data_IF_583306158296
#
_entry.id   IF_583306158296
#
_cell.length_a   1.000
_cell.length_b   1.000
_cell.length_c   1.000
_cell.angle_alpha   90.00
_cell.angle_beta   90.00
_cell.angle_gamma   90.00
#
_symmetry.space_group_name_H-M   'P 1'
#
loop_
_entity.id
_entity.type
_entity.pdbx_description
1 polymer ?
#
# COMPACT_ATOMS: atom_id res chain seq x y z
N UNK A 1 -6.24 -9.39 6.70
CA UNK A 1 -5.31 -10.68 7.01
C UNK A 1 -3.90 -10.10 7.60
N UNK A 2 -3.07 -9.17 7.27
CA UNK A 2 -2.00 -8.64 7.95
C UNK A 2 -2.58 -8.33 9.37
N UNK A 3 -3.15 -7.77 9.34
CA UNK A 3 -3.43 -7.16 10.57
C UNK A 3 -4.14 -8.04 11.92
N UNK A 4 -4.43 -9.26 11.44
CA UNK A 4 -4.72 -10.50 12.29
C UNK A 4 -3.64 -11.12 13.02
N UNK A 5 -2.49 -10.79 12.46
CA UNK A 5 -1.40 -11.39 13.08
C UNK A 5 -1.24 -11.09 14.28
N UNK A 6 -1.12 -9.27 14.99
CA UNK A 6 -0.88 -8.95 15.38
C UNK A 6 -1.93 -8.28 16.56
N UNK A 7 -3.43 -8.11 16.38
CA UNK A 7 -4.49 -7.88 16.50
C UNK A 7 -5.93 -7.95 16.28
N UNK A 8 -6.63 -7.36 17.05
CA UNK A 8 -7.99 -7.54 15.80
C UNK A 8 -7.69 -6.56 15.27
N UNK A 9 -8.06 -6.83 13.81
CA UNK A 9 -8.27 -6.12 12.47
C UNK A 9 -8.99 -4.99 12.67
N UNK A 10 -10.02 -4.74 12.75
CA UNK A 10 -10.94 -3.77 13.25
C UNK A 10 -10.36 -2.52 13.89
N UNK A 11 -9.80 -2.61 15.23
CA UNK A 11 -9.05 -1.86 16.22
C UNK A 11 -7.50 -1.57 15.30
N UNK A 12 -6.99 -2.27 14.66
CA UNK A 12 -5.82 -2.67 14.12
C UNK A 12 -5.07 -1.85 13.30
N UNK A 13 -6.23 -2.17 12.13
CA UNK A 13 -6.21 -0.80 10.77
C UNK A 13 -6.55 0.55 11.46
N UNK A 14 -6.12 1.75 10.59
CA UNK A 14 -6.12 2.84 10.63
C UNK A 14 -6.22 3.56 9.38
N UNK A 15 -7.16 4.31 8.91
CA UNK A 15 -7.67 5.09 8.21
C UNK A 15 -6.78 6.02 7.96
N UNK A 16 -6.56 6.53 6.36
CA UNK A 16 -5.18 7.79 6.05
C UNK A 16 -6.27 8.87 6.61
N UNK A 17 -7.84 9.26 6.73
CA UNK A 17 -8.18 10.23 7.44
C UNK A 17 -7.53 10.72 8.97
N UNK A 18 -6.53 11.75 8.59
CA UNK A 18 -5.26 11.92 10.18
C UNK A 18 -4.32 13.37 9.08
N UNK A 19 -4.51 14.07 9.93
CA UNK A 19 -2.98 15.30 9.92
C UNK A 19 -1.69 14.78 9.67
N UNK A 20 -0.97 14.98 9.52
CA UNK A 20 0.51 14.77 9.56
C UNK A 20 0.88 14.48 10.65
N UNK A 21 0.56 15.22 11.89
CA UNK A 21 0.81 15.13 12.98
C UNK A 21 0.28 14.22 13.85
N UNK A 22 -0.85 13.43 13.40
CA UNK A 22 -1.74 12.22 13.56
C UNK A 22 -0.83 11.04 13.49
N UNK A 23 -0.37 11.20 12.22
CA UNK A 23 0.83 9.91 11.64
C UNK A 23 1.51 10.21 12.13
N UNK A 24 2.26 11.17 12.72
CA UNK A 24 3.66 10.79 13.27
C UNK A 24 2.94 10.35 14.83
N UNK A 25 2.19 10.45 15.40
CA UNK A 25 1.79 9.73 16.26
C UNK A 25 1.22 8.15 16.35
N UNK A 26 0.69 7.86 15.45
CA UNK A 26 0.40 6.56 14.91
C UNK A 26 1.71 5.37 14.76
N UNK A 27 2.52 6.38 14.09
CA UNK A 27 4.06 5.80 13.45
C UNK A 27 4.80 5.38 14.85
N UNK A 28 4.90 6.50 15.83
CA UNK A 28 5.42 6.14 17.11
C UNK A 28 4.77 5.01 17.52
N UNK A 29 3.60 5.25 17.48
CA UNK A 29 2.76 3.93 18.61
C UNK A 29 2.73 2.25 17.64
N UNK A 30 3.50 2.29 16.36
CA UNK A 30 4.07 1.11 15.96
C UNK A 30 5.25 1.10 15.28
N UNK A 31 5.89 1.88 16.54
CA UNK A 31 7.93 1.62 16.48
C UNK A 31 7.99 0.25 16.29
N UNK A 32 8.95 -0.77 15.27
CA UNK A 32 9.61 -1.58 14.84
C UNK A 32 8.33 -2.56 15.02
N UNK A 33 6.86 -2.17 14.37
CA UNK A 33 5.78 -3.40 13.80
C UNK A 33 5.23 -3.00 12.69
N UNK A 34 4.43 -3.51 12.34
CA UNK A 34 3.36 -3.16 11.07
C UNK A 34 2.32 -1.80 11.35
N UNK A 35 2.63 -0.78 10.25
CA UNK A 35 1.46 0.03 10.07
C UNK A 35 0.29 -0.30 9.14
N UNK A 36 -0.95 -0.04 9.38
CA UNK A 36 -1.93 -0.41 8.73
C UNK A 36 -2.76 0.29 8.10
N UNK A 37 -2.68 1.12 7.28
CA UNK A 37 -3.69 2.50 6.79
C UNK A 37 -4.09 1.89 5.41
N UNK A 38 -5.68 2.06 6.09
CA UNK A 38 -6.31 1.99 4.46
C UNK A 38 -6.84 3.25 4.06
N UNK A 39 -7.75 3.18 3.09
CA UNK A 39 -8.61 3.88 2.21
C UNK A 39 -7.48 5.66 1.62
N UNK A 40 -6.32 5.17 1.22
CA UNK A 40 -5.20 6.66 0.62
C UNK A 40 -6.67 7.44 0.56
N UNK A 41 -7.57 7.74 -0.25
CA UNK A 41 -8.30 8.42 -0.64
C UNK A 41 -8.95 9.53 0.27
N UNK A 42 -8.72 9.17 1.65
CA UNK A 42 -9.32 9.65 2.78
C UNK A 42 -8.49 11.10 3.10
N UNK A 43 -6.91 10.88 3.17
CA UNK A 43 -6.00 12.25 3.33
C UNK A 43 -6.44 13.14 2.38
N UNK A 44 -6.04 14.45 2.75
CA UNK A 44 -5.78 16.00 2.11
C UNK A 44 -4.96 15.42 0.64
N UNK A 45 -4.80 15.51 -0.65
CA UNK A 45 -4.19 15.27 -1.78
C UNK A 45 -2.58 15.91 -1.31
N UNK A 46 -2.89 17.25 -1.13
CA UNK A 46 -2.10 17.85 -0.79
C UNK A 46 -0.67 17.58 0.23
N UNK A 47 -1.31 16.84 1.15
CA UNK A 47 -0.67 16.28 2.88
C UNK A 47 0.48 14.85 2.01
N UNK A 48 -0.85 13.78 1.27
CA UNK A 48 -0.38 12.86 1.04
C UNK A 48 1.02 12.41 0.89
N UNK A 49 1.70 12.85 -0.06
CA UNK A 49 3.28 13.19 -0.44
C UNK A 49 3.90 13.39 0.60
N UNK A 50 4.05 14.63 1.45
CA UNK A 50 4.42 14.89 3.02
C UNK A 50 4.14 13.53 3.53
N UNK A 51 3.17 13.14 3.73
CA UNK A 51 2.92 12.20 5.07
C UNK A 51 3.40 10.65 4.45
N UNK A 52 3.52 10.08 3.51
CA UNK A 52 4.03 8.64 3.10
C UNK A 52 5.29 8.93 3.44
N UNK A 53 6.37 10.85 2.95
CA UNK A 53 7.26 10.88 3.32
C UNK A 53 7.94 10.69 4.65
N UNK A 54 7.00 11.02 5.83
CA UNK A 54 7.65 11.24 7.09
C UNK A 54 7.06 10.06 7.27
N UNK A 55 6.36 8.97 7.09
CA UNK A 55 6.30 7.49 7.56
C UNK A 55 7.85 6.57 7.07
N UNK A 56 7.79 6.79 5.61
CA UNK A 56 8.93 6.53 5.21
C UNK A 56 10.02 6.72 5.61
N UNK A 57 10.54 7.94 6.46
CA UNK A 57 11.56 8.29 6.81
C UNK A 57 11.95 8.29 8.30
N UNK A 58 11.05 7.42 8.82
CA UNK A 58 10.99 6.83 10.14
C UNK A 58 11.03 8.48 11.38
N UNK A 59 11.11 9.53 11.04
CA UNK A 59 11.14 10.92 11.88
C UNK A 59 10.19 11.88 12.16
N UNK A 60 9.82 12.09 13.13
CA UNK A 60 8.78 13.00 13.50
C UNK A 60 9.66 14.51 13.35
N UNK A 61 8.65 15.74 12.95
CA UNK A 61 9.42 17.25 12.72
C UNK A 61 9.52 17.99 13.70
N UNK A 62 11.19 17.78 13.54
CA UNK A 62 12.02 18.99 14.52
C UNK A 62 11.31 20.36 15.15
N UNK A 63 10.70 20.23 16.61
CA UNK A 63 9.98 21.33 16.98
C UNK A 63 11.19 21.89 18.21
N UNK A 64 10.93 23.37 18.06
CA UNK A 64 11.35 24.26 19.17
C UNK A 64 10.88 24.04 20.84
N UNK A 65 11.54 23.71 21.77
CA UNK A 65 10.60 23.99 22.94
C UNK A 65 10.42 25.28 22.92
N UNK A 66 9.57 25.44 24.60
CA UNK A 66 9.38 26.83 24.66
C UNK A 66 10.88 27.97 25.44
N UNK A 67 12.08 26.74 25.80
CA UNK A 67 13.05 27.15 26.56
C UNK A 67 14.20 27.30 25.62
N UNK A 68 13.70 27.27 23.44
CA UNK A 68 14.84 27.83 22.12
C UNK A 68 15.83 26.27 22.32
N UNK A 69 15.31 25.31 23.22
CA UNK A 69 15.81 24.37 22.78
C UNK A 69 15.39 23.30 22.35
N UNK A 70 16.40 22.42 21.06
CA UNK A 70 15.29 21.56 20.42
C UNK A 70 14.83 20.53 21.18
N UNK A 71 13.48 20.41 21.12
CA UNK A 71 12.41 19.13 21.51
C UNK A 71 13.24 18.22 20.81
N UNK A 72 13.09 16.66 21.41
CA UNK A 72 13.45 15.55 20.87
C UNK A 72 11.86 15.34 19.70
N UNK A 73 12.91 14.61 18.85
CA UNK A 73 11.41 14.26 18.06
C UNK A 73 11.40 12.52 18.31
N UNK A 74 9.95 12.16 17.60
CA UNK A 74 9.83 11.00 17.60
C UNK A 74 10.82 10.40 16.81
N UNK A 75 11.31 9.23 16.67
CA UNK A 75 11.61 8.50 16.17
C UNK A 75 11.29 7.29 15.89
N UNK A 76 11.26 6.79 14.57
CA UNK A 76 10.36 4.89 14.46
C UNK A 76 11.10 4.06 13.16
N UNK A 77 11.26 3.30 13.35
CA UNK A 77 11.39 1.86 12.47
C UNK A 77 10.00 1.08 11.99
N UNK A 78 9.19 1.00 10.98
CA UNK A 78 7.67 0.85 10.57
C UNK A 78 7.91 0.37 9.49
N UNK A 79 7.23 -0.88 9.06
CA UNK A 79 6.82 -1.24 7.24
C UNK A 79 5.33 -1.07 7.70
N UNK A 80 5.02 -0.15 6.74
CA UNK A 80 3.45 0.12 6.63
C UNK A 80 3.15 -0.47 5.48
N UNK A 81 1.65 -0.67 5.18
CA UNK A 81 1.17 -1.19 4.39
C UNK A 81 -0.17 -0.19 3.66
N UNK A 82 -0.42 0.50 2.51
CA UNK A 82 -1.40 1.01 2.57
C UNK A 82 -2.42 0.36 1.08
N UNK A 83 -3.65 0.87 1.31
CA UNK A 83 -4.87 0.05 0.44
C UNK A 83 -5.23 1.33 0.10
N UNK A 84 -5.77 1.71 -1.06
CA UNK A 84 -6.59 2.81 -1.89
C UNK A 84 -7.20 2.66 -3.61
N UNK A 85 -7.78 2.66 -3.78
CA UNK A 85 -8.05 2.98 -5.42
C UNK A 85 -7.30 3.61 -6.34
N UNK A 86 -6.50 4.70 -6.02
CA UNK A 86 -5.51 4.97 -6.78
C UNK A 86 -4.35 5.66 -6.27
N UNK A 87 -3.24 5.50 -6.81
CA UNK A 87 -1.96 5.55 -6.48
C UNK A 87 -1.35 6.78 -5.90
N UNK A 88 -0.94 7.10 -4.72
CA UNK A 88 -0.17 8.49 -4.27
C UNK A 88 -0.11 9.15 -5.39
N UNK A 89 0.72 9.27 -6.27
CA UNK A 89 1.10 9.81 -7.65
C UNK A 89 -0.15 10.56 -8.22
N UNK A 90 -0.89 9.41 -8.36
CA UNK A 90 -2.45 10.30 -8.85
C UNK A 90 -3.43 10.54 -7.43
N UNK A 91 -3.37 10.74 -6.45
CA UNK A 91 -3.86 11.56 -5.69
C UNK A 91 -2.69 13.03 -5.81
N UNK A 92 -2.30 12.97 -5.73
CA UNK A 92 -0.66 13.99 -5.41
C UNK A 92 -1.32 14.75 -6.61
N UNK A 93 -1.42 14.41 -7.88
CA UNK A 93 -1.60 14.76 -9.04
C UNK A 93 -3.16 15.84 -9.08
N UNK A 94 -4.06 15.32 -8.69
CA UNK A 94 -5.59 16.00 -8.36
C UNK A 94 -4.96 17.41 -7.89
N UNK A 95 -4.53 17.45 -6.84
CA UNK A 95 -4.19 18.57 -6.52
C UNK A 95 -2.97 20.02 -7.04
N UNK A 96 -2.23 19.01 -8.02
CA UNK A 96 -1.13 19.58 -9.07
C UNK A 96 -0.24 19.63 -8.39
N UNK A 97 0.14 18.61 -7.49
CA UNK A 97 1.63 18.51 -6.98
C UNK A 97 2.17 17.41 -7.95
N UNK A 98 3.79 17.75 -8.17
CA UNK A 98 4.40 16.49 -8.87
C UNK A 98 5.12 15.30 -7.86
N UNK A 99 4.70 14.33 -8.26
CA UNK A 99 5.47 13.21 -7.18
C UNK A 99 7.10 13.21 -7.65
N UNK A 100 7.94 12.89 -6.75
CA UNK A 100 9.58 13.03 -6.86
C UNK A 100 9.42 11.57 -7.01
N UNK A 101 10.80 11.14 -7.60
CA UNK A 101 11.16 9.69 -7.98
C UNK A 101 11.77 8.99 -6.71
N UNK A 102 11.55 9.98 -5.12
CA UNK A 102 12.21 9.47 -4.34
C UNK A 102 10.94 9.40 -3.10
N UNK A 103 9.78 9.96 -3.79
CA UNK A 103 8.75 9.90 -3.05
C UNK A 103 7.81 8.30 -3.49
N UNK A 104 7.87 8.25 -5.19
CA UNK A 104 7.43 7.19 -5.40
C UNK A 104 8.03 5.46 -5.00
N UNK A 105 9.77 5.91 -4.53
CA UNK A 105 10.40 5.07 -3.87
C UNK A 105 10.20 4.19 -2.49
N UNK A 106 9.16 5.03 -1.96
CA UNK A 106 9.10 5.03 -0.51
C UNK A 106 7.71 4.35 -0.46
N UNK A 107 6.68 4.43 -1.29
CA UNK A 107 5.81 3.71 -0.74
C UNK A 107 5.52 2.78 -2.19
N UNK A 108 6.00 1.71 -2.53
CA UNK A 108 6.16 1.06 -3.63
C UNK A 108 4.34 0.38 -3.80
N UNK A 109 3.71 0.87 -5.29
CA UNK A 109 2.64 0.66 -5.56
C UNK A 109 2.75 -0.20 -6.35
N UNK A 110 1.67 -1.72 -5.76
CA UNK A 110 1.60 -3.02 -6.66
C UNK A 110 -0.14 -3.05 -6.93
N UNK A 111 0.03 -3.36 -8.14
CA UNK A 111 -1.61 -3.67 -8.39
C UNK A 111 -2.64 -4.94 -7.85
N UNK A 112 -3.78 -4.64 -7.51
CA UNK A 112 -4.18 -5.50 -6.47
C UNK A 112 -4.90 -6.19 -7.35
N UNK A 113 -4.18 -7.23 -8.64
CA UNK A 113 -4.35 -8.12 -9.43
C UNK A 113 -3.40 -8.83 -9.75
N UNK A 114 -3.52 -10.13 -9.45
CA UNK A 114 -3.32 -11.56 -9.55
C UNK A 114 -2.84 -11.88 -11.11
N UNK A 115 -3.24 -11.43 -11.78
CA UNK A 115 -3.73 -11.61 -13.20
C UNK A 115 -4.66 -13.09 -13.39
N UNK A 116 -5.01 -13.34 -12.47
CA UNK A 116 -5.86 -14.74 -12.65
C UNK A 116 -7.48 -14.43 -12.84
N UNK A 117 -8.08 -13.29 -12.74
CA UNK A 117 -9.03 -13.13 -13.36
C UNK A 117 -10.18 -13.01 -12.05
N UNK A 118 -9.20 -13.53 -10.92
CA UNK A 118 -9.85 -13.64 -9.68
C UNK A 118 -10.03 -12.13 -8.34
N UNK A 119 -8.81 -11.41 -8.80
CA UNK A 119 -8.60 -10.09 -8.19
C UNK A 119 -7.26 -10.61 -7.53
N UNK A 120 -7.22 -9.94 -6.51
CA UNK A 120 -5.71 -10.61 -5.34
C UNK A 120 -5.44 -11.95 -5.36
N UNK A 121 -6.41 -12.83 -5.48
CA UNK A 121 -6.25 -14.44 -5.54
C UNK A 121 -5.33 -15.40 -6.59
N UNK A 122 -4.49 -15.93 -6.55
CA UNK A 122 -3.79 -16.88 -7.73
C UNK A 122 -4.72 -18.25 -7.91
N UNK A 123 -5.78 -18.33 -6.11
CA UNK A 123 -6.17 -19.94 -6.33
C UNK A 123 -7.78 -19.57 -4.72
N UNK A 124 -8.49 -20.15 -5.32
CA UNK A 124 -9.93 -20.04 -4.35
C UNK A 124 -9.60 -20.89 -3.79
N UNK A 125 -8.82 -22.27 -3.25
CA UNK A 125 -9.22 -23.88 -2.50
C UNK A 125 -10.33 -24.14 -2.83
N UNK A 126 -10.65 -24.26 -1.73
CA UNK A 126 -12.39 -25.17 -1.35
C UNK A 126 -13.47 -23.94 -1.14
N UNK A 127 -13.18 -22.85 -2.13
CA UNK A 127 -14.30 -22.07 -1.79
C UNK A 127 -14.97 -21.44 -2.87
N UNK A 128 -16.09 -21.21 -3.13
CA UNK A 128 -17.17 -21.15 -4.43
C UNK A 128 -16.60 -19.96 -5.02
N UNK A 129 -16.25 -19.35 -4.86
CA UNK A 129 -15.53 -17.76 -5.34
C UNK A 129 -14.87 -17.11 -4.64
N UNK A 130 -13.79 -16.24 -5.70
CA UNK A 130 -13.14 -15.48 -5.20
C UNK A 130 -13.56 -14.05 -3.74
N UNK A 131 -14.74 -14.25 -3.99
CA UNK A 131 -15.97 -13.09 -3.39
C UNK A 131 -16.23 -14.10 -2.19
N UNK A 132 -16.51 -15.23 -2.07
CA UNK A 132 -16.50 -16.18 -0.90
C UNK A 132 -15.34 -16.59 0.05
N UNK A 133 -14.66 -16.38 -0.81
CA UNK A 133 -12.90 -16.41 -0.70
C UNK A 133 -12.66 -15.00 0.61
N UNK A 134 -12.77 -13.81 0.03
CA UNK A 134 -12.59 -12.44 0.97
C UNK A 134 -13.47 -12.47 1.95
N UNK A 135 -15.07 -13.10 1.67
CA UNK A 135 -15.78 -12.67 2.77
C UNK A 135 -15.26 -13.85 3.96
N UNK A 136 -14.72 -14.96 3.79
CA UNK A 136 -14.67 -16.16 4.40
C UNK A 136 -13.21 -15.62 5.11
N UNK A 137 -12.38 -15.02 4.61
CA UNK A 137 -10.64 -14.91 5.19
C UNK A 137 -11.41 -13.43 6.59
N UNK A 138 -12.11 -12.83 6.02
CA UNK A 138 -12.67 -11.43 6.73
C UNK A 138 -13.21 -11.58 8.21
N UNK A 139 -14.26 -13.02 7.80
CA UNK A 139 -14.86 -13.78 9.02
C UNK A 139 -13.85 -14.26 9.98
N UNK A 140 -12.59 -15.13 9.45
CA UNK A 140 -11.79 -16.18 10.37
C UNK A 140 -10.92 -14.97 10.77
N UNK A 141 -10.48 -13.93 10.34
CA UNK A 141 -9.37 -12.78 10.56
C UNK A 141 -10.21 -11.79 11.67
N UNK A 142 -11.54 -11.63 11.85
CA UNK A 142 -12.10 -11.16 12.77
C UNK A 142 -12.36 -12.16 14.13
N UNK A 143 -12.37 -13.23 13.85
CA UNK A 143 -12.56 -14.28 15.05
C UNK A 143 -10.91 -14.99 15.93
N UNK A 144 -10.47 -14.93 15.11
CA UNK A 144 -9.07 -15.67 15.38
C UNK A 144 -7.95 -14.85 14.76
N UNK A 145 -6.98 -13.64 15.96
CA UNK A 145 -5.69 -12.84 15.70
C UNK A 145 -5.05 -12.53 16.71
N UNK A 146 -4.07 -12.25 16.40
CA UNK A 146 -2.90 -11.68 17.64
C UNK A 146 -2.21 -13.24 18.00
N UNK A 147 -2.46 -14.39 18.03
CA UNK A 147 -1.68 -15.48 18.50
C UNK A 147 -0.33 -15.85 17.56
N UNK A 148 -0.40 -15.67 16.12
CA UNK A 148 0.90 -15.79 15.30
C UNK A 148 2.06 -14.73 15.84
N UNK A 149 1.68 -13.33 15.77
CA UNK A 149 2.26 -11.64 16.47
C UNK A 149 3.22 -12.45 17.78
N UNK A 150 2.34 -13.06 18.63
CA UNK A 150 3.51 -13.06 20.08
C UNK A 150 4.50 -14.26 19.83
N UNK A 151 3.90 -15.17 19.31
CA UNK A 151 4.70 -16.76 18.58
C UNK A 151 5.60 -16.35 18.00
N UNK A 152 5.60 -15.26 16.93
CA UNK A 152 6.68 -14.38 15.93
C UNK A 152 7.54 -14.20 16.75
N UNK A 153 7.32 -13.26 17.91
CA UNK A 153 8.49 -12.47 18.62
C UNK A 153 9.02 -13.28 19.58
N UNK A 154 8.25 -14.40 19.90
CA UNK A 154 9.22 -15.54 21.30
C UNK A 154 10.19 -16.10 20.45
N UNK A 155 9.84 -16.24 19.08
CA UNK A 155 10.99 -16.79 18.00
C UNK A 155 12.17 -16.19 17.78
N UNK A 156 11.82 -14.94 17.57
CA UNK A 156 13.08 -14.09 17.00
C UNK A 156 14.07 -13.52 18.24
N UNK A 157 13.09 -13.31 19.35
CA UNK A 157 14.16 -13.22 20.82
C UNK A 157 15.00 -14.48 21.17
N UNK A 158 14.41 -15.50 20.95
CA UNK A 158 15.00 -16.84 21.34
C UNK A 158 16.30 -17.14 20.50
N UNK A 159 15.91 -16.59 19.17
CA UNK A 159 17.29 -16.48 17.60
C UNK A 159 18.02 -15.74 17.51
N UNK A 160 17.93 -14.63 18.45
CA UNK A 160 18.23 -13.01 17.75
C UNK A 160 20.13 -13.17 17.18
N UNK A 161 20.63 -14.26 17.34
CA UNK A 161 22.09 -14.04 17.10
C UNK A 161 21.82 -14.79 15.85
N UNK A 162 21.13 -15.82 15.62
CA UNK A 162 21.35 -16.50 14.23
C UNK A 162 20.48 -15.66 12.77
N UNK A 163 19.43 -14.82 13.35
CA UNK A 163 18.53 -14.21 12.16
C UNK A 163 19.18 -13.42 11.81
N UNK A 164 19.87 -12.27 12.63
CA UNK A 164 20.75 -11.22 11.82
C UNK A 164 21.84 -11.53 10.24
N UNK A 165 22.00 -12.81 10.90
CA UNK A 165 22.97 -13.17 9.71
C UNK A 165 21.73 -14.35 8.54
N UNK A 166 21.06 -14.71 8.97
CA UNK A 166 20.14 -15.27 7.94
C UNK A 166 19.35 -14.14 7.70
N UNK A 167 19.12 -12.99 7.98
CA UNK A 167 18.33 -11.89 6.85
C UNK A 167 19.22 -11.79 6.25
N UNK A 168 20.44 -11.09 6.59
CA UNK A 168 21.38 -10.62 5.55
C UNK A 168 21.62 -11.59 4.50
N UNK A 169 22.11 -12.56 4.69
CA UNK A 169 22.10 -14.02 3.23
C UNK A 169 21.05 -14.05 2.18
N UNK A 170 19.77 -13.73 2.81
CA UNK A 170 19.07 -14.20 2.15
C UNK A 170 18.38 -12.50 1.59
N UNK A 171 18.58 -11.32 1.81
CA UNK A 171 18.40 -10.06 1.31
C UNK A 171 18.96 -10.20 -0.18
N UNK A 172 20.83 -10.47 0.47
CA UNK A 172 21.58 -9.79 -0.57
C UNK A 172 21.84 -11.28 -2.06
N UNK A 173 21.27 -12.47 -1.13
CA UNK A 173 20.82 -13.34 -2.54
C UNK A 173 19.51 -13.20 -3.29
N UNK A 174 18.53 -12.42 -2.92
CA UNK A 174 17.19 -11.83 -3.45
C UNK A 174 17.40 -10.55 -4.37
N UNK A 175 18.69 -9.58 -3.81
CA UNK A 175 19.24 -8.56 -4.86
C UNK A 175 19.56 -9.51 -6.07
N UNK A 176 20.73 -9.99 -5.73
CA UNK A 176 21.65 -10.67 -6.86
C UNK A 176 20.42 -11.18 -7.90
N UNK A 177 19.47 -12.17 -6.98
CA UNK A 177 18.55 -12.72 -7.80
C UNK A 177 17.51 -11.59 -8.88
N UNK A 178 17.77 -10.64 -8.79
CA UNK A 178 16.35 -9.73 -9.52
C UNK A 178 17.01 -8.24 -10.14
N UNK A 179 18.18 -8.13 -9.39
CA UNK A 179 19.24 -6.84 -10.04
C UNK A 179 20.07 -7.31 -11.01
N UNK A 180 19.85 -6.71 -12.18
CA UNK A 180 20.74 -6.43 -13.07
C UNK A 180 21.60 -5.42 -13.31
N UNK A 181 22.87 -5.58 -14.19
CA UNK A 181 23.57 -5.44 -13.76
C UNK A 181 24.12 -2.99 -13.75
N UNK A 182 23.00 -2.86 -14.52
CA UNK A 182 22.53 -1.60 -15.00
C UNK A 182 21.84 -0.82 -13.83
N UNK A 183 20.83 -1.75 -12.63
CA UNK A 183 19.73 -1.05 -11.92
C UNK A 183 20.49 0.37 -11.10
N UNK A 184 19.31 1.35 -11.00
CA UNK A 184 19.51 2.51 -10.03
C UNK A 184 19.58 2.06 -9.20
N UNK A 185 20.55 2.93 -8.39
CA UNK A 185 20.37 2.90 -6.98
C UNK A 185 18.98 3.08 -5.93
N UNK A 186 17.73 3.76 -7.33
CA UNK A 186 16.64 3.64 -6.39
C UNK A 186 15.72 2.12 -6.35
N UNK A 187 16.03 1.70 -6.98
CA UNK A 187 15.93 -0.20 -7.35
C UNK A 187 16.50 -0.94 -6.99
N UNK A 188 17.57 -0.93 -6.64
CA UNK A 188 18.25 -1.47 -5.11
C UNK A 188 17.84 -1.17 -4.10
N UNK A 189 17.32 0.04 -3.84
CA UNK A 189 16.58 0.07 -2.58
C UNK A 189 15.17 -0.62 -2.00
N UNK A 190 14.32 -0.34 -3.27
CA UNK A 190 13.16 -1.00 -3.35
C UNK A 190 13.03 -2.42 -3.16
N UNK A 191 13.92 -2.94 -3.87
CA UNK A 191 14.21 -4.74 -4.17
C UNK A 191 14.64 -4.86 -2.61
N UNK A 192 15.92 -4.09 -2.10
CA UNK A 192 15.97 -4.77 -0.43
C UNK A 192 14.98 -4.54 0.70
N UNK A 193 13.85 -3.88 0.35
CA UNK A 193 12.60 -4.07 1.21
C UNK A 193 11.65 -5.36 0.49
N UNK A 194 11.21 -5.58 -0.30
CA UNK A 194 10.73 -6.94 -1.24
C UNK A 194 11.67 -8.16 -0.59
N UNK A 195 13.22 -8.46 -0.51
CA UNK A 195 14.17 -8.97 0.06
C UNK A 195 13.97 -9.35 1.38
N UNK A 196 13.66 -7.95 2.18
CA UNK A 196 13.21 -8.08 3.94
C UNK A 196 11.78 -8.98 4.13
N UNK A 197 11.00 -8.77 3.23
CA UNK A 197 9.35 -9.33 3.23
C UNK A 197 9.72 -10.99 2.94
N UNK A 198 10.87 -11.43 1.81
CA UNK A 198 10.96 -12.33 1.70
C UNK A 198 11.57 -13.23 2.74
N UNK A 199 12.50 -12.57 3.49
CA UNK A 199 13.46 -12.78 4.38
C UNK A 199 12.70 -13.24 5.82
N UNK A 200 11.43 -12.57 6.33
CA UNK A 200 10.83 -12.57 6.85
C UNK A 200 9.83 -14.01 6.90
N UNK A 201 8.94 -14.29 5.31
CA UNK A 201 8.06 -15.01 5.60
C UNK A 201 9.10 -16.18 5.29
N UNK A 202 10.17 -16.23 4.93
CA UNK A 202 11.22 -17.60 5.29
C UNK A 202 11.46 -18.12 6.37
N UNK A 203 12.03 -17.00 7.43
CA UNK A 203 11.94 -16.88 8.68
C UNK A 203 10.46 -18.00 9.12
N UNK A 204 9.74 -17.66 9.18
CA UNK A 204 8.53 -17.87 9.97
C UNK A 204 7.82 -19.24 9.34
N UNK A 205 7.90 -19.31 8.20
CA UNK A 205 7.89 -20.54 7.64
C UNK A 205 8.71 -22.03 8.17
N UNK A 206 10.00 -21.36 8.68
CA UNK A 206 10.97 -22.35 9.33
C UNK A 206 10.81 -22.24 10.65
N UNK A 207 9.91 -20.91 11.44
CA UNK A 207 9.24 -21.45 12.50
C UNK A 207 8.18 -22.23 12.49
N UNK A 208 7.55 -22.27 11.68
CA UNK A 208 6.35 -23.56 11.31
C UNK A 208 4.63 -22.24 11.58
N UNK A 209 5.34 -21.55 11.25
CA UNK A 209 4.09 -20.29 11.65
C UNK A 209 3.03 -19.82 10.56
N UNK A 210 3.52 -20.31 8.89
CA UNK A 210 2.83 -20.27 7.70
C UNK A 210 2.40 -21.18 7.37
N UNK A 211 3.21 -22.30 7.24
CA UNK A 211 2.96 -23.64 6.65
C UNK A 211 3.08 -23.38 5.39
N UNK A 212 4.04 -22.70 4.78
CA UNK A 212 4.16 -22.52 3.85
C UNK A 212 5.91 -23.52 3.38
N UNK A 213 6.38 -23.89 2.02
CA UNK A 213 6.81 -24.51 1.53
C UNK A 213 8.41 -23.27 1.87
N UNK A 214 9.61 -24.27 1.68
CA UNK A 214 10.56 -23.42 1.31
C UNK A 214 10.69 -22.59 0.47
N UNK A 215 11.12 -21.42 -0.13
CA UNK A 215 11.22 -20.48 -1.12
C UNK A 215 9.93 -20.00 -1.60
N UNK A 216 8.77 -20.75 -0.79
CA UNK A 216 7.31 -19.97 -1.39
C UNK A 216 7.02 -18.22 -1.09
N UNK A 217 8.14 -17.70 -0.07
CA UNK A 217 7.97 -16.27 0.27
C UNK A 217 8.86 -15.78 -0.91
N UNK A 218 10.02 -16.41 -0.97
CA UNK A 218 11.36 -15.93 -1.76
C UNK A 218 10.33 -15.36 -3.12
N UNK A 219 10.07 -16.39 -3.70
CA UNK A 219 8.93 -16.44 -4.80
C UNK A 219 8.00 -15.32 -4.93
N UNK A 220 7.42 -15.64 -4.35
CA UNK A 220 6.00 -14.48 -4.32
C UNK A 220 6.24 -12.79 -3.79
N UNK A 221 7.56 -12.29 -2.69
CA UNK A 221 7.87 -11.50 -2.83
C UNK A 221 8.65 -11.12 -4.28
N UNK A 222 9.88 -11.41 -5.08
CA UNK A 222 9.75 -11.62 -6.63
C UNK A 222 9.21 -11.28 -7.80
N UNK A 223 7.38 -12.14 -7.43
CA UNK A 223 6.69 -11.25 -8.41
C UNK A 223 6.45 -10.28 -8.34
N UNK A 224 5.92 -9.84 -6.82
CA UNK A 224 5.67 -8.73 -6.54
C UNK A 224 6.27 -7.66 -7.23
N UNK A 225 7.92 -7.81 -6.41
CA UNK A 225 8.85 -6.80 -7.12
C UNK A 225 8.69 -6.75 -8.83
N UNK A 226 8.82 -7.68 -9.47
CA UNK A 226 8.76 -7.76 -10.70
C UNK A 226 7.60 -7.13 -11.46
N UNK A 227 6.45 -7.16 -10.66
CA UNK A 227 5.04 -6.35 -11.41
C UNK A 227 5.15 -4.73 -10.90
N UNK A 228 5.83 -5.07 -9.82
CA UNK A 228 6.23 -3.44 -9.41
C UNK A 228 7.12 -2.56 -10.26
N UNK A 229 8.50 -3.47 -10.53
CA UNK A 229 9.18 -3.01 -11.70
C UNK A 229 8.82 -3.19 -12.84
N UNK A 230 7.92 -3.47 -13.33
CA UNK A 230 7.36 -2.98 -14.69
C UNK A 230 6.41 -1.96 -14.85
N UNK A 231 5.66 -1.77 -13.62
CA UNK A 231 4.83 -0.71 -13.71
C UNK A 231 5.96 0.84 -12.55
N UNK A 232 7.19 0.51 -12.62
CA UNK A 232 7.77 1.74 -12.11
C UNK A 232 8.35 1.89 -13.63
N UNK A 233 8.54 0.87 -14.34
CA UNK A 233 9.83 0.93 -15.69
C UNK A 233 10.90 1.36 -15.29
N UNK A 234 11.57 0.23 -16.28
CA UNK A 234 13.35 0.13 -16.06
C UNK A 234 14.18 1.23 -16.65
N UNK A 235 13.70 2.04 -17.07
CA UNK A 235 14.42 3.36 -17.88
C UNK A 235 14.24 4.56 -17.55
N UNK A 236 13.18 4.95 -16.29
CA UNK A 236 12.86 6.16 -15.73
C UNK A 236 12.18 6.96 -16.58
N UNK A 237 11.42 6.50 -17.93
CA UNK A 237 11.01 7.35 -18.72
C UNK A 237 8.99 7.37 -18.31
N UNK A 238 9.34 8.35 -17.62
CA UNK A 238 7.93 9.04 -16.99
C UNK A 238 7.50 9.51 -17.44
N UNK A 239 7.85 9.96 -18.70
CA UNK A 239 6.75 11.12 -19.69
C UNK A 239 5.31 9.71 -20.12
N UNK A 240 6.26 8.70 -20.82
CA UNK A 240 4.99 7.89 -21.58
C UNK A 240 4.02 7.15 -20.58
N UNK A 241 4.21 7.02 -19.53
CA UNK A 241 3.73 6.79 -18.12
C UNK A 241 2.95 7.35 -17.49
N UNK A 242 3.54 8.49 -17.24
CA UNK A 242 2.07 9.64 -17.04
C UNK A 242 1.02 9.61 -17.84
N UNK A 243 1.63 9.71 -18.91
CA UNK A 243 0.52 9.81 -19.92
C UNK A 243 -0.64 8.75 -19.75
N UNK A 244 -0.21 7.23 -19.74
CA UNK A 244 -1.09 6.04 -19.62
C UNK A 244 -1.44 6.24 -18.08
N UNK A 245 -1.17 6.05 -17.18
CA UNK A 245 -1.30 6.28 -16.02
C UNK A 245 -2.58 6.97 -16.01
N UNK A 246 -2.63 8.97 -16.43
CA UNK A 246 -3.42 9.40 -16.75
C UNK A 246 -4.66 9.57 -17.79
N UNK A 247 -4.37 8.39 -18.39
CA UNK A 247 -5.39 7.99 -19.28
C UNK A 247 -6.32 7.11 -18.70
N UNK A 248 -5.56 5.74 -17.92
CA UNK A 248 -6.40 4.81 -16.76
C UNK A 248 -7.16 5.47 -15.85
N UNK A 249 -6.63 6.83 -15.15
CA UNK A 249 -7.10 7.57 -14.47
C UNK A 249 -8.47 8.80 -14.91
N UNK A 250 -8.43 8.89 -16.08
CA UNK A 250 -9.66 9.38 -16.64
C UNK A 250 -10.51 8.51 -16.79
N UNK A 251 -10.25 7.14 -17.27
CA UNK A 251 -11.07 5.84 -17.81
C UNK A 251 -11.74 5.85 -16.19
N UNK A 252 -10.97 5.47 -15.49
CA UNK A 252 -11.44 5.31 -13.97
C UNK A 252 -12.80 6.48 -13.64
N UNK A 253 -12.01 7.51 -13.28
CA UNK A 253 -12.64 8.55 -12.77
C UNK A 253 -14.60 8.95 -14.09
N UNK A 254 -14.34 9.16 -14.92
CA UNK A 254 -15.02 9.37 -15.87
C UNK A 254 -15.95 8.10 -16.63
N UNK A 255 -15.58 7.01 -16.20
CA UNK A 255 -16.01 5.60 -17.44
C UNK A 255 -17.72 5.57 -17.04
N UNK A 256 -18.31 6.32 -16.33
CA UNK A 256 -19.94 6.02 -16.01
C UNK A 256 -20.75 7.25 -16.48
N UNK A 257 -19.74 8.30 -16.62
CA UNK A 257 -20.01 9.60 -17.15
C UNK A 257 -20.07 10.21 -18.50
N UNK A 258 -19.80 10.08 -19.03
CA UNK A 258 -18.73 9.79 -20.54
C UNK A 258 -18.89 8.87 -21.53
N UNK A 259 -18.96 7.63 -21.13
CA UNK A 259 -18.22 6.52 -22.31
C UNK A 259 -19.69 5.70 -22.35
N UNK A 260 -20.31 5.71 -23.75
CA UNK A 260 -21.77 4.84 -23.53
C UNK A 260 -20.98 3.27 -23.96
N UNK A 261 -21.67 2.29 -23.58
CA UNK A 261 -21.13 1.26 -24.13
C UNK A 261 -21.36 0.50 -25.79
N UNK A 262 -20.81 0.66 -26.64
CA UNK A 262 -20.52 0.22 -27.42
C UNK A 262 -21.94 -0.58 -28.29
N UNK A 263 -21.78 -1.97 -26.62
CA UNK A 263 -23.23 -2.65 -27.54
C UNK A 263 -24.19 -2.31 -26.73
N UNK A 264 -24.67 -1.36 -25.85
CA UNK A 264 -25.59 -0.57 -25.55
C UNK A 264 -26.02 0.92 -25.72
N UNK A 265 -25.90 1.56 -26.43
CA UNK A 265 -25.84 2.97 -26.46
C UNK A 265 -27.13 3.56 -26.09
N UNK A 266 -27.27 4.24 -24.75
CA UNK A 266 -28.16 4.93 -24.27
C UNK A 266 -28.55 6.26 -24.52
N UNK A 267 -29.68 6.20 -25.31
CA UNK A 267 -29.87 7.26 -26.44
C UNK A 267 -30.37 8.42 -25.48
N UNK A 268 -29.67 9.34 -24.27
CA UNK A 268 -30.26 10.06 -23.74
C UNK A 268 -29.26 11.28 -23.33
N UNK A 269 -28.99 12.38 -24.15
CA UNK A 269 -28.49 13.37 -23.99
C UNK A 269 -28.91 14.21 -22.68
N UNK A 270 -28.12 14.08 -21.85
CA UNK A 270 -28.21 14.75 -20.33
C UNK A 270 -27.65 16.11 -20.67
N UNK A 271 -28.31 17.09 -21.44
CA UNK A 271 -27.24 18.45 -21.22
C UNK A 271 -27.20 19.00 -20.20
N UNK A 272 -25.95 19.47 -19.72
CA UNK A 272 -25.94 20.50 -18.26
C UNK A 272 -26.83 21.71 -18.70
N UNK A 273 -28.08 22.24 -18.12
CA UNK A 273 -28.31 23.57 -17.90
C UNK A 273 -28.41 23.68 -16.54
N UNK A 274 -27.27 24.89 -16.50
CA UNK A 274 -27.37 25.69 -15.67
C UNK A 274 -27.98 27.02 -16.28
N UNK A 275 -29.26 27.24 -15.70
CA UNK A 275 -29.93 28.97 -15.61
C UNK A 275 -30.72 29.07 -14.24
N UNK A 276 -30.43 30.35 -14.41
CA UNK A 276 -31.29 31.08 -12.80
C UNK A 276 -32.46 31.11 -12.87
N UNK A 277 -33.45 31.53 -11.65
CA UNK A 277 -34.13 32.29 -11.31
C UNK A 277 -35.42 32.36 -11.63
N UNK A 278 -36.72 32.24 -10.83
CA UNK A 278 -37.50 33.01 -10.43
C UNK A 278 -38.89 32.25 -11.19
N UNK A 279 -40.07 32.06 -9.95
CA UNK A 279 -41.24 32.86 -9.54
C UNK A 279 -42.71 32.44 -11.01
N UNK A 280 -43.28 31.35 -10.49
CA UNK A 280 -44.85 32.30 -10.07
C UNK A 280 -45.48 30.78 -10.12
N UNK A 281 -46.58 31.11 -9.26
CA UNK A 281 -47.78 30.19 -8.98
C UNK A 281 -48.25 29.32 -9.98
N UNK A 282 -49.22 28.22 -8.56
CA UNK A 282 -50.58 27.92 -8.43
C UNK A 282 -51.38 26.86 -8.92
N UNK A 283 -51.68 25.84 -7.98
CA UNK A 283 -52.62 25.30 -8.10
C UNK A 283 -53.09 23.98 -9.41
N UNK A 284 -53.57 22.69 -8.44
CA UNK A 284 -54.86 23.03 -7.39
C UNK A 284 -55.01 21.02 -7.62
N UNK A 285 -55.55 20.07 -6.30
CA UNK A 285 -55.79 19.16 -5.53
C UNK A 285 -55.03 18.46 -5.85
#
# INVERSE_FOLDING_TARGET
MAASVWGNPQSYCRLWRSTANGLEGLAALHNDGLLILDELSQIDSREAGEAAYLLANGQGKTRASRTGTVRKSSQWSLFFLSAGEESLTALMAKSGQRSNAGQEIRLADIEADAGCGMGIFETIHDQLSPVSMALSLKQFTSQYYGAIGIEWLNQVVTHRQKIARFVTDIIQNFVDTVIQSDATGQIIRVARRFALVAAAGELASRFGLTGWKEGESFAAAKICFTAWLEAFGADGNREDRAIMAQVRAFFESHGASRFDSANHPNNEKIINSCYAQSTLTNHIF
#
